data_IF_045179036382
#
_entry.id   IF_045179036382
#
_cell.length_a   1.000
_cell.length_b   1.000
_cell.length_c   1.000
_cell.angle_alpha   90.00
_cell.angle_beta   90.00
_cell.angle_gamma   90.00
#
_symmetry.space_group_name_H-M   'P 1'
#
loop_
_entity.id
_entity.type
_entity.pdbx_description
1 polymer ?
#
# COMPACT_ATOMS: atom_id res chain seq x y z
N UNK A 1 -16.49 3.36 8.21
CA UNK A 1 -15.48 3.40 6.50
C UNK A 1 -14.85 4.85 6.49
N UNK A 2 -15.81 5.71 6.14
CA UNK A 2 -16.07 6.90 5.89
C UNK A 2 -15.00 7.84 7.19
N UNK A 3 -15.01 8.04 7.99
CA UNK A 3 -14.17 8.49 9.36
C UNK A 3 -12.68 8.46 9.11
N UNK A 4 -12.11 7.00 8.96
CA UNK A 4 -10.87 6.65 8.88
C UNK A 4 -10.22 7.57 7.81
N UNK A 5 -11.17 7.52 6.52
CA UNK A 5 -10.76 7.95 4.93
C UNK A 5 -10.53 9.71 5.37
N UNK A 6 -11.42 10.19 5.85
CA UNK A 6 -11.50 11.69 6.23
C UNK A 6 -10.43 12.24 7.38
N UNK A 7 -10.32 11.54 8.05
CA UNK A 7 -9.09 11.55 9.10
C UNK A 7 -7.22 11.11 9.02
N UNK A 8 -7.45 10.39 7.38
CA UNK A 8 -6.27 10.66 7.03
C UNK A 8 -5.99 11.73 6.27
N UNK A 9 -6.92 11.92 5.02
CA UNK A 9 -6.99 13.39 4.32
C UNK A 9 -6.60 14.35 5.18
N UNK A 10 -7.64 14.78 6.11
CA UNK A 10 -7.49 16.08 6.72
C UNK A 10 -6.39 15.88 7.76
N UNK A 11 -6.03 15.27 8.64
CA UNK A 11 -4.46 15.11 9.48
C UNK A 11 -3.72 14.65 9.57
N UNK A 12 -4.14 13.25 8.29
CA UNK A 12 -2.71 12.41 8.00
C UNK A 12 -1.52 12.66 7.07
N UNK A 13 -2.31 12.81 5.83
CA UNK A 13 -1.67 12.83 4.42
C UNK A 13 -1.12 14.27 4.23
N UNK A 14 -0.11 14.43 4.14
CA UNK A 14 0.54 16.08 3.38
C UNK A 14 -0.36 16.29 2.39
N UNK A 15 -0.23 17.78 2.13
CA UNK A 15 -1.36 18.41 0.87
C UNK A 15 -0.24 18.12 -0.79
N UNK A 16 -0.09 16.88 -1.32
CA UNK A 16 0.67 16.48 -2.33
C UNK A 16 -0.39 15.69 -2.90
N UNK A 17 -0.71 15.13 -4.07
CA UNK A 17 -1.15 14.30 -4.59
C UNK A 17 -0.82 13.06 -4.45
N UNK A 18 -1.97 12.06 -3.52
CA UNK A 18 -1.67 10.80 -3.16
C UNK A 18 -2.52 10.09 -3.92
N UNK A 19 -2.05 8.69 -4.31
CA UNK A 19 -2.19 7.47 -4.74
C UNK A 19 -2.93 6.23 -3.93
N UNK A 20 -3.97 6.23 -4.00
CA UNK A 20 -4.56 5.06 -3.27
C UNK A 20 -4.35 3.72 -3.98
N UNK A 21 -4.18 2.54 -3.56
CA UNK A 21 -4.13 1.10 -4.25
C UNK A 21 -5.43 0.79 -3.41
N UNK A 22 -6.13 -0.26 -4.03
CA UNK A 22 -7.54 -1.18 -3.54
C UNK A 22 -7.40 -2.32 -4.34
N UNK A 23 -6.94 -3.47 -3.65
CA UNK A 23 -7.34 -5.15 -4.02
C UNK A 23 -8.66 -5.22 -3.47
N UNK A 24 -8.85 -6.08 -4.84
CA UNK A 24 -10.11 -6.48 -4.82
C UNK A 24 -10.34 -8.13 -5.16
N UNK A 25 -11.27 -8.79 -4.19
CA UNK A 25 -10.85 -10.27 -4.65
C UNK A 25 -12.26 -10.61 -4.92
N UNK A 26 -12.51 -11.54 -5.72
CA UNK A 26 -13.84 -12.77 -6.21
C UNK A 26 -14.11 -13.16 -4.82
N UNK A 27 -15.51 -13.54 -4.92
CA UNK A 27 -16.42 -13.76 -3.92
C UNK A 27 -15.74 -15.10 -2.61
N UNK A 28 -15.56 -15.88 -3.84
CA UNK A 28 -15.02 -17.17 -3.16
C UNK A 28 -13.89 -16.72 -2.22
N UNK A 29 -12.88 -16.28 -2.79
CA UNK A 29 -11.46 -15.67 -1.94
C UNK A 29 -11.74 -14.90 -0.59
N UNK A 30 -12.65 -13.46 -0.99
CA UNK A 30 -13.56 -13.17 0.50
C UNK A 30 -13.54 -13.55 1.69
N UNK A 31 -14.13 -14.61 1.44
CA UNK A 31 -14.35 -15.61 2.65
C UNK A 31 -13.06 -16.73 2.94
N UNK A 32 -12.74 -16.56 2.74
CA UNK A 32 -11.44 -17.50 3.09
C UNK A 32 -10.34 -16.45 3.69
N UNK A 33 -10.06 -15.17 3.09
CA UNK A 33 -9.30 -14.28 3.65
C UNK A 33 -10.01 -13.45 4.95
N UNK A 34 -11.31 -13.55 5.10
CA UNK A 34 -11.83 -13.05 5.88
C UNK A 34 -12.07 -14.04 7.59
N UNK A 35 -11.39 -15.07 7.80
CA UNK A 35 -11.92 -16.16 8.83
C UNK A 35 -10.02 -16.65 8.96
N UNK A 36 -9.28 -16.07 7.79
CA UNK A 36 -7.50 -16.56 7.96
C UNK A 36 -6.89 -15.17 7.79
N UNK A 37 -6.49 -15.33 9.38
CA UNK A 37 -5.77 -13.85 9.71
C UNK A 37 -4.18 -14.07 8.98
N UNK A 38 -3.78 -15.52 9.07
CA UNK A 38 -2.65 -15.41 8.78
C UNK A 38 -2.23 -15.53 6.68
N UNK A 39 -3.33 -15.91 6.13
CA UNK A 39 -3.59 -15.69 4.31
C UNK A 39 -3.64 -14.06 4.20
N UNK A 40 -4.74 -13.46 5.17
CA UNK A 40 -4.69 -11.79 5.02
C UNK A 40 -3.52 -11.53 4.85
N UNK A 41 -2.65 -11.53 6.07
CA UNK A 41 -1.19 -11.03 6.45
C UNK A 41 0.07 -11.51 5.49
N UNK A 42 0.01 -12.67 4.18
CA UNK A 42 0.89 -13.27 3.59
C UNK A 42 0.18 -12.18 2.27
N UNK A 43 -1.21 -12.12 1.86
CA UNK A 43 -1.73 -11.23 0.75
C UNK A 43 -1.65 -10.19 1.07
N UNK A 44 -1.24 -9.29 1.76
CA UNK A 44 -0.96 -8.37 2.23
C UNK A 44 0.31 -8.00 2.15
N UNK A 45 1.17 -9.02 2.71
CA UNK A 45 2.63 -8.45 2.11
C UNK A 45 3.17 -8.61 0.44
N UNK A 46 2.81 -9.63 0.31
CA UNK A 46 2.84 -9.96 -1.01
C UNK A 46 2.22 -8.46 -2.17
N UNK A 47 1.30 -8.11 -1.78
CA UNK A 47 0.31 -7.12 -2.12
C UNK A 47 1.44 -5.33 -2.16
N UNK A 48 1.58 -5.38 -1.23
CA UNK A 48 2.80 -4.23 -0.79
C UNK A 48 3.75 -4.44 -1.12
N UNK A 49 4.77 -5.32 -1.11
CA UNK A 49 6.22 -5.77 -1.82
C UNK A 49 5.81 -5.64 -3.63
N UNK A 50 4.96 -5.94 -4.21
CA UNK A 50 4.46 -6.13 -5.63
C UNK A 50 4.11 -4.56 -5.87
N UNK A 51 4.05 -3.81 -5.38
CA UNK A 51 3.81 -2.28 -5.63
C UNK A 51 4.86 -1.62 -5.33
N UNK A 52 5.41 -1.97 -4.35
CA UNK A 52 6.59 -1.27 -4.48
C UNK A 52 7.99 -1.51 -5.28
N UNK A 53 7.93 -2.80 -5.72
CA UNK A 53 8.77 -3.59 -6.37
C UNK A 53 8.38 -2.94 -7.81
N UNK A 54 7.52 -2.41 -8.16
CA UNK A 54 6.84 -1.74 -9.64
C UNK A 54 7.22 -0.15 -10.09
N UNK A 55 6.83 0.43 -8.19
CA UNK A 55 7.24 1.64 -8.16
C UNK A 55 8.75 1.98 -8.53
N UNK A 56 9.45 0.95 -7.61
CA UNK A 56 10.82 1.20 -7.70
C UNK A 56 11.46 1.04 -8.87
N UNK A 57 10.51 -0.10 -9.63
CA UNK A 57 10.97 0.00 -11.00
C UNK A 57 10.92 1.05 -11.80
N UNK A 58 9.37 1.97 -11.72
CA UNK A 58 9.30 3.07 -12.53
C UNK A 58 10.24 4.12 -12.21
N UNK A 59 10.80 4.23 -10.90
CA UNK A 59 11.44 5.55 -10.50
C UNK A 59 12.94 5.08 -11.36
N UNK A 60 13.12 3.89 -11.13
CA UNK A 60 14.47 3.80 -12.13
C UNK A 60 14.55 4.40 -13.90
N UNK A 61 13.49 3.71 -14.29
CA UNK A 61 13.61 4.22 -15.52
C UNK A 61 12.93 5.84 -15.38
N UNK A 62 12.75 6.68 -14.66
CA UNK A 62 12.62 7.88 -14.78
C UNK A 62 14.05 8.54 -13.98
N UNK A 63 14.91 7.37 -13.74
CA UNK A 63 15.70 8.02 -13.69
C UNK A 63 16.22 8.45 -11.85
N UNK A 64 15.15 7.95 -11.07
CA UNK A 64 15.18 8.58 -9.77
C UNK A 64 16.35 7.51 -8.81
N UNK A 65 17.78 8.09 -8.03
CA UNK A 65 18.56 7.68 -7.39
C UNK A 65 17.72 7.15 -6.28
N UNK A 66 17.91 6.66 -5.43
CA UNK A 66 17.94 5.83 -4.39
C UNK A 66 18.54 6.57 -3.26
N UNK A 67 18.19 7.70 -3.14
CA UNK A 67 18.99 8.15 -1.58
C UNK A 67 18.41 7.62 -0.79
N UNK A 68 19.04 6.69 0.09
CA UNK A 68 18.64 6.17 1.76
C UNK A 68 18.97 7.60 2.57
N UNK A 69 17.46 8.46 2.66
CA UNK A 69 17.30 9.21 3.68
C UNK A 69 17.05 7.97 5.17
N UNK A 70 18.34 7.86 5.53
CA UNK A 70 18.29 7.52 6.87
C UNK A 70 17.28 7.99 8.18
N UNK A 71 16.38 7.67 7.76
CA UNK A 71 15.61 8.17 9.38
C UNK A 71 16.57 7.99 10.44
N UNK A 72 17.60 8.55 11.25
CA UNK A 72 17.55 7.97 11.90
C UNK A 72 17.21 8.59 13.36
N UNK A 73 16.38 7.64 13.90
CA UNK A 73 16.07 7.69 15.39
C UNK A 73 16.71 6.56 16.26
#
# INVERSE_FOLDING_TARGET
MADTAAHLVDCVFPRVPVRQWVLSFPHSLRYRLAYDASLVTDVLRLFTNTIFASLIQRAREFGAVRNATRVDE
#
